data_IF_050195425744
#
_entry.id   IF_050195425744
#
_cell.length_a   1.000
_cell.length_b   1.000
_cell.length_c   1.000
_cell.angle_alpha   90.00
_cell.angle_beta   90.00
_cell.angle_gamma   90.00
#
_symmetry.space_group_name_H-M   'P 1'
#
loop_
_entity.id
_entity.type
_entity.pdbx_description
1 polymer ?
#
# COMPACT_ATOMS: atom_id res chain seq x y z
N UNK A 1 -77.36 11.08 -0.22
CA UNK A 1 -78.07 11.77 -0.61
C UNK A 1 -77.56 12.81 -1.33
N UNK A 2 -78.05 13.24 -2.47
CA UNK A 2 -77.94 14.24 -3.87
C UNK A 2 -76.93 14.26 -4.41
N UNK A 3 -76.27 13.42 -5.48
CA UNK A 3 -76.73 13.79 -7.00
C UNK A 3 -76.52 15.01 -7.68
N UNK A 4 -75.27 15.44 -8.65
CA UNK A 4 -75.38 15.76 -9.67
C UNK A 4 -74.36 16.29 -10.24
N UNK A 5 -73.69 15.82 -11.61
CA UNK A 5 -73.94 15.56 -12.37
C UNK A 5 -73.52 16.60 -14.04
N UNK A 6 -73.19 16.65 -14.73
CA UNK A 6 -72.80 17.42 -15.76
C UNK A 6 -71.86 18.14 -16.14
N UNK A 7 -70.88 18.23 -17.74
CA UNK A 7 -71.25 17.88 -18.85
C UNK A 7 -69.80 17.86 -19.74
N UNK A 8 -69.42 16.88 -20.56
CA UNK A 8 -68.46 17.52 -21.04
C UNK A 8 -69.01 18.07 -22.68
N UNK A 9 -68.33 18.75 -22.99
CA UNK A 9 -67.87 19.32 -24.76
C UNK A 9 -66.68 19.26 -25.00
N UNK A 10 -66.21 18.42 -26.12
CA UNK A 10 -65.19 18.58 -27.48
C UNK A 10 -65.34 19.03 -28.34
N UNK A 11 -64.74 20.06 -29.26
CA UNK A 11 -64.94 20.88 -30.95
C UNK A 11 -63.63 20.60 -30.75
N UNK A 12 -63.29 20.00 -32.25
CA UNK A 12 -61.89 19.16 -33.27
C UNK A 12 -62.25 21.03 -33.87
N UNK A 13 -60.93 21.24 -34.57
CA UNK A 13 -60.23 22.53 -35.34
C UNK A 13 -59.08 22.47 -36.13
N UNK A 14 -59.10 21.53 -37.01
CA UNK A 14 -57.80 21.31 -37.91
C UNK A 14 -57.57 21.82 -39.15
N UNK A 15 -56.32 21.90 -39.61
CA UNK A 15 -56.20 21.99 -40.59
C UNK A 15 -56.13 23.80 -40.80
N UNK A 16 -54.93 24.44 -41.71
CA UNK A 16 -54.01 23.78 -42.80
C UNK A 16 -52.76 24.60 -43.38
N UNK A 17 -51.32 23.87 -43.33
CA UNK A 17 -50.47 24.21 -44.60
C UNK A 17 -50.05 25.72 -45.59
N UNK A 18 -48.43 26.04 -45.90
CA UNK A 18 -47.96 26.68 -46.69
C UNK A 18 -48.02 27.99 -46.41
N UNK A 19 -46.19 28.70 -46.27
CA UNK A 19 -45.16 28.56 -46.78
C UNK A 19 -45.34 29.26 -47.86
N UNK A 20 -44.27 30.64 -47.97
CA UNK A 20 -43.21 31.28 -48.76
C UNK A 20 -42.13 31.89 -47.72
N UNK A 21 -41.33 31.46 -47.41
CA UNK A 21 -39.90 32.05 -48.10
C UNK A 21 -39.63 33.54 -48.35
N UNK A 22 -37.90 33.35 -48.06
CA UNK A 22 -37.45 34.81 -48.39
C UNK A 22 -37.28 35.28 -47.44
N UNK A 23 -36.28 36.81 -46.80
CA UNK A 23 -35.08 36.88 -47.92
C UNK A 23 -33.94 37.37 -46.36
N UNK A 24 -32.58 37.37 -46.65
CA UNK A 24 -31.59 37.49 -45.71
C UNK A 24 -31.45 39.22 -45.73
N UNK A 25 -30.93 39.04 -44.01
CA UNK A 25 -30.11 40.24 -43.23
C UNK A 25 -29.75 40.04 -41.80
N UNK A 26 -29.23 40.29 -41.05
CA UNK A 26 -28.32 41.21 -41.46
C UNK A 26 -27.55 42.21 -40.53
N UNK A 27 -26.39 41.59 -39.46
CA UNK A 27 -25.46 42.11 -38.75
C UNK A 27 -26.74 42.24 -37.02
N UNK A 28 -26.20 41.68 -36.03
CA UNK A 28 -25.52 42.54 -35.02
C UNK A 28 -24.59 41.58 -34.21
N UNK A 29 -23.45 42.32 -33.24
CA UNK A 29 -23.03 41.58 -32.32
C UNK A 29 -23.86 42.93 -31.06
N UNK A 30 -23.91 42.02 -30.27
CA UNK A 30 -25.02 42.50 -29.04
C UNK A 30 -24.83 42.10 -27.40
N UNK A 31 -23.61 42.27 -27.01
CA UNK A 31 -23.88 42.50 -25.60
C UNK A 31 -25.11 43.06 -24.95
N UNK A 32 -25.26 42.86 -23.19
CA UNK A 32 -24.54 41.85 -22.85
C UNK A 32 -25.71 41.09 -22.27
N UNK A 33 -26.40 40.67 -20.80
CA UNK A 33 -26.21 41.32 -19.60
C UNK A 33 -25.50 40.03 -18.58
N UNK A 34 -25.19 40.73 -17.17
CA UNK A 34 -24.55 39.81 -16.08
C UNK A 34 -26.16 39.71 -15.16
N UNK A 35 -26.23 38.43 -14.59
CA UNK A 35 -26.74 38.43 -12.91
C UNK A 35 -27.12 36.86 -12.56
N UNK A 36 -26.67 36.83 -11.28
CA UNK A 36 -26.92 36.50 -9.48
C UNK A 36 -26.75 34.61 -10.27
N UNK A 37 -26.06 34.37 -9.33
CA UNK A 37 -26.75 32.75 -8.56
C UNK A 37 -27.45 32.46 -8.26
N UNK A 38 -27.45 30.99 -8.81
CA UNK A 38 -28.72 30.08 -7.86
C UNK A 38 -27.59 28.99 -7.68
N UNK A 39 -27.38 28.36 -6.47
CA UNK A 39 -26.40 27.11 -6.13
C UNK A 39 -27.20 25.91 -6.32
N UNK A 40 -26.34 24.82 -6.98
CA UNK A 40 -27.31 23.42 -6.65
C UNK A 40 -25.59 22.69 -6.92
N UNK A 41 -25.21 22.11 -5.85
CA UNK A 41 -24.10 21.21 -5.41
C UNK A 41 -23.57 20.16 -5.97
N UNK A 42 -22.76 20.33 -7.20
CA UNK A 42 -22.23 19.30 -8.02
C UNK A 42 -21.21 19.88 -8.79
N UNK A 43 -20.81 20.73 -8.94
CA UNK A 43 -19.83 21.45 -9.55
C UNK A 43 -18.68 20.43 -9.80
N UNK A 44 -17.94 20.69 -8.77
CA UNK A 44 -16.40 20.60 -7.89
C UNK A 44 -16.04 18.96 -8.19
N UNK A 45 -16.26 17.82 -8.40
CA UNK A 45 -16.11 17.32 -9.32
C UNK A 45 -15.77 17.01 -10.75
N UNK A 46 -16.76 17.42 -11.54
CA UNK A 46 -16.35 17.51 -12.89
C UNK A 46 -15.41 18.17 -13.04
N UNK A 47 -14.84 19.24 -12.79
CA UNK A 47 -13.47 20.22 -12.67
C UNK A 47 -12.33 19.26 -12.41
N UNK A 48 -12.23 18.67 -11.91
CA UNK A 48 -11.24 18.08 -11.45
C UNK A 48 -10.79 17.07 -11.99
N UNK A 49 -11.90 16.26 -12.64
CA UNK A 49 -11.49 15.33 -13.97
C UNK A 49 -11.37 15.09 -15.35
N UNK A 50 -12.00 16.81 -15.48
CA UNK A 50 -11.40 17.93 -16.77
C UNK A 50 -10.20 18.13 -16.48
N UNK A 51 -9.80 18.67 -15.28
CA UNK A 51 -8.23 19.38 -15.31
C UNK A 51 -7.23 17.69 -16.15
N UNK A 52 -6.75 17.04 -15.67
CA UNK A 52 -6.16 15.28 -16.10
C UNK A 52 -6.78 14.93 -17.26
N UNK A 53 -7.97 15.03 -17.58
CA UNK A 53 -8.52 14.26 -19.02
C UNK A 53 -7.93 15.19 -20.21
N UNK A 54 -8.01 16.71 -20.41
CA UNK A 54 -7.90 17.76 -20.67
C UNK A 54 -5.89 17.56 -21.09
N UNK A 55 -5.20 17.22 -20.28
CA UNK A 55 -3.86 17.46 -20.57
C UNK A 55 -3.66 16.40 -21.29
N UNK A 56 -3.62 15.11 -20.80
CA UNK A 56 -3.80 13.73 -21.40
C UNK A 56 -3.48 13.17 -23.01
N UNK A 57 -5.00 14.22 -23.49
CA UNK A 57 -4.94 14.41 -25.08
C UNK A 57 -3.72 14.84 -25.86
N UNK A 58 -2.62 15.57 -25.33
CA UNK A 58 -1.69 16.18 -25.88
C UNK A 58 -0.54 15.94 -25.77
N UNK A 59 0.34 14.53 -25.24
CA UNK A 59 1.71 14.24 -25.64
C UNK A 59 1.81 13.17 -25.72
N UNK A 60 1.17 12.75 -26.76
CA UNK A 60 1.53 10.70 -27.05
C UNK A 60 2.35 10.88 -27.97
N UNK A 61 3.24 11.74 -28.28
CA UNK A 61 4.48 11.89 -29.25
C UNK A 61 5.26 11.71 -29.14
N UNK A 62 6.23 12.04 -27.88
CA UNK A 62 7.73 12.10 -26.98
C UNK A 62 8.09 11.43 -26.51
N UNK A 63 7.80 10.34 -26.75
CA UNK A 63 8.29 9.28 -25.89
C UNK A 63 8.61 7.89 -26.78
N UNK A 64 10.18 8.54 -27.65
CA UNK A 64 10.56 7.33 -28.32
C UNK A 64 12.17 7.65 -28.40
N UNK A 65 12.84 8.36 -27.96
CA UNK A 65 14.40 8.48 -27.69
C UNK A 65 15.00 8.31 -26.25
N UNK A 66 15.56 7.28 -26.09
CA UNK A 66 16.32 6.78 -25.03
C UNK A 66 16.56 4.71 -25.06
N UNK A 67 17.46 4.37 -25.72
CA UNK A 67 17.74 3.26 -25.83
C UNK A 67 18.62 3.12 -24.49
N UNK A 68 18.52 2.43 -23.42
CA UNK A 68 19.68 2.07 -22.37
C UNK A 68 18.99 1.34 -21.19
N UNK A 69 18.96 -0.09 -20.97
CA UNK A 69 18.74 -0.78 -19.78
C UNK A 69 17.85 -0.44 -18.98
N UNK A 70 16.53 -0.63 -19.54
CA UNK A 70 15.64 0.15 -18.05
C UNK A 70 15.16 -1.18 -17.74
N UNK A 71 15.83 -1.41 -16.69
CA UNK A 71 15.44 -2.67 -15.86
C UNK A 71 16.39 -2.70 -14.76
N UNK A 72 15.84 -1.40 -13.86
CA UNK A 72 15.77 -0.99 -11.78
C UNK A 72 14.65 -0.01 -11.63
N UNK A 73 13.53 -0.53 -11.64
CA UNK A 73 12.31 0.50 -10.78
C UNK A 73 13.12 -0.02 -9.65
N UNK A 74 14.36 0.79 -8.81
CA UNK A 74 14.72 0.28 -7.68
C UNK A 74 13.57 1.21 -7.11
N UNK A 75 13.11 0.15 -6.17
CA UNK A 75 12.58 0.58 -4.91
C UNK A 75 13.44 0.43 -3.81
N UNK A 76 14.55 1.09 -3.42
CA UNK A 76 15.13 1.63 -2.63
C UNK A 76 14.10 1.42 -1.24
N UNK A 77 13.68 0.59 -0.81
CA UNK A 77 13.40 0.92 0.70
C UNK A 77 13.92 1.60 1.45
N UNK A 78 13.67 2.07 2.02
CA UNK A 78 14.30 3.12 2.88
C UNK A 78 14.72 1.99 4.28
N UNK A 79 16.34 2.81 4.79
CA UNK A 79 16.50 2.56 6.22
C UNK A 79 15.94 3.05 7.68
N UNK A 80 14.07 3.23 7.15
CA UNK A 80 13.19 3.67 7.69
C UNK A 80 13.04 2.17 9.31
N UNK A 81 13.50 2.77 10.09
CA UNK A 81 12.79 1.24 11.21
C UNK A 81 11.80 1.06 11.16
N UNK A 82 10.45 1.50 10.55
CA UNK A 82 9.34 1.09 11.40
C UNK A 82 8.63 0.07 10.18
N UNK A 83 8.74 -1.15 10.49
CA UNK A 83 8.00 -2.04 9.81
C UNK A 83 6.52 -2.44 9.89
N UNK A 84 6.28 -0.85 9.46
CA UNK A 84 4.38 -0.53 9.34
C UNK A 84 4.06 -0.97 8.23
N UNK A 85 3.30 -1.49 8.03
CA UNK A 85 1.78 -1.78 6.88
C UNK A 85 0.80 -0.95 7.02
N UNK A 86 0.59 0.26 6.25
CA UNK A 86 -1.08 1.00 6.99
C UNK A 86 -1.95 0.47 5.88
N UNK A 87 -3.26 -0.24 6.58
CA UNK A 87 -4.25 -0.56 5.54
C UNK A 87 -4.80 0.46 5.73
N UNK A 88 -5.47 0.91 4.10
CA UNK A 88 -6.38 1.73 3.35
C UNK A 88 -7.72 1.31 2.26
N UNK A 89 -8.30 2.13 2.32
CA UNK A 89 -9.63 1.72 1.41
C UNK A 89 -10.53 2.76 1.50
N UNK A 90 -11.65 2.11 0.60
CA UNK A 90 -12.92 2.94 0.88
C UNK A 90 -13.80 2.53 1.82
N UNK A 91 -14.76 3.06 3.10
CA UNK A 91 -15.78 2.98 3.40
C UNK A 91 -16.34 1.83 3.30
N UNK A 92 -16.53 0.20 3.71
CA UNK A 92 -17.46 -0.66 3.91
C UNK A 92 -16.76 -1.85 2.77
N UNK A 93 -15.25 -1.69 2.27
CA UNK A 93 -14.56 -2.42 1.48
C UNK A 93 -13.88 -3.89 2.20
N UNK A 94 -14.23 -4.07 3.78
CA UNK A 94 -13.97 -5.14 4.58
C UNK A 94 -12.82 -4.73 5.50
N UNK A 95 -11.87 -3.96 5.33
CA UNK A 95 -10.70 -3.13 5.93
C UNK A 95 -10.48 -3.68 7.14
N UNK A 96 -11.92 -3.40 7.83
CA UNK A 96 -11.99 -3.43 9.59
C UNK A 96 -12.19 -4.97 9.66
N UNK A 97 -12.75 -5.59 8.62
CA UNK A 97 -12.77 -7.38 8.95
C UNK A 97 -11.49 -7.70 8.92
N UNK A 98 -10.80 -7.07 7.79
CA UNK A 98 -9.33 -8.16 7.38
C UNK A 98 -8.12 -7.82 8.61
N UNK A 99 -8.56 -6.18 9.14
CA UNK A 99 -7.22 -6.14 9.74
C UNK A 99 -7.97 -6.90 11.39
N UNK A 100 -9.06 -7.28 11.72
CA UNK A 100 -9.67 -8.21 12.72
C UNK A 100 -9.20 -9.31 12.55
N UNK A 101 -9.32 -9.94 11.45
CA UNK A 101 -8.72 -11.55 11.43
C UNK A 101 -7.12 -11.41 11.20
N UNK A 102 -6.69 -10.37 10.98
CA UNK A 102 -5.38 -10.49 11.35
C UNK A 102 -4.51 -10.55 12.86
N UNK A 103 -5.39 -9.20 13.46
CA UNK A 103 -5.14 -9.56 14.58
C UNK A 103 -5.66 -10.46 15.17
N UNK A 104 -6.61 -11.02 15.29
CA UNK A 104 -7.40 -12.26 16.12
C UNK A 104 -6.34 -13.60 16.01
N UNK A 105 -6.17 -13.45 14.94
CA UNK A 105 -5.53 -15.36 14.42
C UNK A 105 -3.85 -15.01 15.24
N UNK A 106 -3.56 -13.80 15.71
CA UNK A 106 -2.46 -13.61 16.60
C UNK A 106 -2.42 -13.71 18.15
N UNK A 107 -4.00 -12.84 18.35
CA UNK A 107 -4.18 -12.96 19.69
C UNK A 107 -4.29 -14.77 20.20
N UNK A 108 -4.78 -15.50 19.92
CA UNK A 108 -4.56 -16.75 19.77
C UNK A 108 -3.34 -17.45 19.85
N UNK A 109 -2.33 -17.01 19.68
CA UNK A 109 -1.22 -17.50 19.32
C UNK A 109 -0.38 -16.32 20.61
N UNK A 110 -0.70 -15.16 21.03
CA UNK A 110 0.11 -14.37 21.66
C UNK A 110 -0.21 -14.45 23.14
N UNK A 111 -0.75 -15.26 23.59
CA UNK A 111 -0.86 -15.60 25.09
C UNK A 111 0.37 -15.59 25.75
N UNK A 112 1.21 -15.89 24.96
CA UNK A 112 2.91 -16.40 25.87
C UNK A 112 3.61 -14.75 25.73
N UNK A 113 2.92 -14.45 25.26
CA UNK A 113 3.87 -12.69 25.48
C UNK A 113 3.11 -11.74 25.90
N UNK A 114 3.15 -11.28 27.16
CA UNK A 114 2.90 -10.26 28.02
C UNK A 114 2.94 -8.34 28.04
N UNK A 115 3.84 -8.01 26.64
CA UNK A 115 4.68 -6.79 26.13
C UNK A 115 4.10 -6.32 25.19
N UNK A 116 3.15 -7.11 24.10
CA UNK A 116 2.61 -6.43 23.08
C UNK A 116 1.28 -5.31 23.34
N UNK A 117 2.05 -4.58 22.79
CA UNK A 117 0.93 -3.11 23.11
C UNK A 117 -0.44 -3.33 21.34
N UNK A 118 -1.05 -3.53 22.05
CA UNK A 118 -1.95 -3.15 21.06
C UNK A 118 -2.47 -1.67 20.85
N UNK A 119 -2.50 -0.91 20.50
CA UNK A 119 -3.82 0.26 20.41
C UNK A 119 -4.55 0.44 19.43
N UNK A 120 -6.02 0.80 19.26
CA UNK A 120 -7.03 -0.11 18.94
C UNK A 120 -7.14 0.35 17.25
N UNK A 121 -5.95 0.95 16.60
CA UNK A 121 -6.45 1.17 15.22
C UNK A 121 -4.26 0.62 14.66
N UNK A 122 -3.82 -0.33 15.75
CA UNK A 122 -2.39 -0.75 15.65
C UNK A 122 -2.64 -2.42 16.01
N UNK A 123 -1.78 -3.34 15.34
CA UNK A 123 -1.52 -4.71 15.88
C UNK A 123 -0.07 -5.13 15.04
N UNK A 124 0.69 -5.70 16.26
CA UNK A 124 1.75 -7.02 16.13
C UNK A 124 1.38 -8.00 14.98
N UNK A 125 2.49 -8.56 14.11
CA UNK A 125 1.81 -9.52 13.39
C UNK A 125 3.11 -10.11 13.01
N UNK A 126 2.74 -11.36 13.66
CA UNK A 126 4.30 -12.48 13.19
C UNK A 126 4.07 -12.78 11.82
N UNK A 127 5.85 -12.58 11.38
CA UNK A 127 5.75 -13.10 10.01
C UNK A 127 7.02 -14.61 9.76
N UNK A 128 6.11 -15.50 9.51
CA UNK A 128 6.22 -16.94 9.47
C UNK A 128 7.60 -16.48 8.28
N UNK A 129 8.86 -17.82 9.04
CA UNK A 129 9.69 -17.85 7.96
C UNK A 129 10.53 -19.21 8.22
N UNK A 130 10.20 -20.46 7.44
CA UNK A 130 10.41 -21.63 7.51
C UNK A 130 11.80 -21.89 7.64
N UNK A 131 12.61 -21.27 7.76
CA UNK A 131 14.35 -21.34 7.79
C UNK A 131 14.43 -20.87 9.57
N UNK A 132 13.44 -20.41 10.29
CA UNK A 132 13.45 -20.24 12.13
C UNK A 132 13.18 -21.36 12.10
N UNK A 133 12.10 -22.04 12.03
CA UNK A 133 11.89 -23.27 12.51
C UNK A 133 12.64 -24.44 12.04
N UNK A 134 13.58 -24.53 11.03
CA UNK A 134 14.75 -25.55 10.71
C UNK A 134 15.93 -24.99 11.45
N UNK A 135 15.90 -24.07 11.67
CA UNK A 135 17.61 -23.68 12.97
C UNK A 135 16.82 -23.81 14.44
N UNK A 136 15.49 -24.14 15.00
CA UNK A 136 15.48 -23.98 15.88
C UNK A 136 15.38 -25.70 15.79
N UNK A 137 15.04 -26.74 15.49
CA UNK A 137 14.83 -28.12 15.42
C UNK A 137 16.28 -28.32 15.55
N UNK A 138 16.97 -27.48 14.66
CA UNK A 138 18.31 -28.12 14.48
C UNK A 138 19.12 -27.56 15.95
N UNK A 139 19.30 -26.58 16.46
CA UNK A 139 19.46 -25.89 17.91
C UNK A 139 18.67 -26.64 19.41
N UNK A 140 17.76 -27.31 18.79
CA UNK A 140 16.99 -28.00 20.07
C UNK A 140 16.24 -26.39 21.11
N UNK A 141 15.96 -25.32 20.18
CA UNK A 141 15.62 -24.50 20.80
C UNK A 141 14.31 -24.49 21.10
N UNK A 142 14.46 -24.27 22.83
CA UNK A 142 13.09 -24.20 23.57
C UNK A 142 11.66 -23.49 23.39
N UNK A 143 12.25 -21.96 22.60
CA UNK A 143 11.72 -21.15 22.00
C UNK A 143 11.59 -20.92 20.63
N UNK A 144 10.04 -20.42 19.71
CA UNK A 144 10.42 -20.06 18.48
C UNK A 144 10.19 -18.45 18.46
N UNK A 145 10.78 -17.54 18.02
CA UNK A 145 10.33 -16.15 18.02
C UNK A 145 10.72 -15.24 16.67
N UNK A 146 9.54 -15.44 16.02
CA UNK A 146 9.37 -14.80 14.49
C UNK A 146 9.53 -13.51 14.59
N UNK A 147 9.22 -12.96 13.04
CA UNK A 147 9.94 -11.83 13.14
C UNK A 147 8.85 -10.70 13.39
N UNK A 148 8.27 -9.50 14.17
CA UNK A 148 6.86 -9.10 14.31
C UNK A 148 6.91 -7.89 12.85
N UNK A 149 5.68 -7.71 12.36
CA UNK A 149 5.36 -6.56 11.57
C UNK A 149 4.40 -5.55 12.04
N UNK A 150 4.10 -4.17 11.89
CA UNK A 150 2.99 -3.82 12.36
C UNK A 150 2.28 -3.57 11.16
N UNK A 151 0.91 -3.78 11.55
CA UNK A 151 -0.17 -3.33 11.04
C UNK A 151 -0.81 -2.51 11.72
N UNK A 152 -1.27 -0.95 10.78
CA UNK A 152 -1.91 -0.11 11.35
C UNK A 152 -3.28 0.07 10.39
N UNK A 153 -4.37 -0.17 11.16
CA UNK A 153 -5.89 0.64 9.82
C UNK A 153 -5.76 1.51 9.96
N UNK A 154 -6.01 2.28 8.98
CA UNK A 154 -5.78 3.50 8.68
C UNK A 154 -7.78 3.92 7.87
N UNK A 155 -8.42 4.72 8.73
CA UNK A 155 -9.55 4.94 8.86
C UNK A 155 -10.22 5.45 6.93
N UNK A 156 -10.90 4.93 6.59
CA UNK A 156 -11.64 4.99 5.50
C UNK A 156 -11.70 5.98 4.48
N UNK A 157 -10.80 6.37 3.59
CA UNK A 157 -10.74 7.16 2.95
C UNK A 157 -12.02 7.45 2.11
N UNK A 158 -12.05 9.21 2.44
CA UNK A 158 -13.34 9.51 1.37
C UNK A 158 -12.76 10.30 0.19
N UNK A 159 -13.76 11.42 -0.50
CA UNK A 159 -13.16 12.22 -1.35
C UNK A 159 -13.55 13.49 -0.68
N UNK A 160 -11.83 14.30 -1.05
CA UNK A 160 -11.98 15.55 -0.72
C UNK A 160 -10.90 15.37 0.90
N UNK A 161 -10.43 14.22 1.04
CA UNK A 161 -9.59 13.97 2.40
C UNK A 161 -7.88 15.32 2.40
N UNK A 162 -7.59 15.97 1.35
CA UNK A 162 -6.68 16.60 0.62
C UNK A 162 -7.26 18.26 1.32
N UNK A 163 -8.41 18.10 1.18
CA UNK A 163 -8.96 20.04 1.49
C UNK A 163 -8.63 20.64 2.82
N UNK A 164 -8.16 19.60 4.03
CA UNK A 164 -7.80 20.10 5.13
C UNK A 164 -8.77 20.10 6.06
N UNK A 165 -10.29 19.73 5.97
CA UNK A 165 -11.34 19.83 7.10
C UNK A 165 -11.24 19.21 7.83
N UNK A 166 -10.00 18.75 8.70
CA UNK A 166 -9.53 18.33 10.21
C UNK A 166 -9.05 16.96 9.91
N UNK A 167 -9.96 15.89 9.79
CA UNK A 167 -10.08 14.19 9.31
C UNK A 167 -8.95 13.89 8.44
N UNK A 168 -8.85 14.81 7.34
CA UNK A 168 -8.31 14.16 6.41
C UNK A 168 -6.69 14.48 6.78
N UNK A 169 -6.23 15.08 7.07
CA UNK A 169 -4.83 15.75 7.58
C UNK A 169 -4.37 14.80 8.93
N UNK A 170 -5.51 14.21 9.63
CA UNK A 170 -4.80 13.27 10.73
C UNK A 170 -4.79 11.68 9.98
N UNK A 171 -5.36 11.20 9.56
CA UNK A 171 -5.72 10.17 8.63
C UNK A 171 -3.89 10.07 7.42
N UNK A 172 -3.96 10.90 6.92
CA UNK A 172 -2.60 11.29 5.84
C UNK A 172 -1.59 11.29 6.64
N UNK A 173 -1.53 12.05 8.79
CA UNK A 173 -0.14 11.65 9.19
C UNK A 173 0.07 10.36 9.29
N UNK A 174 -0.87 9.11 9.52
CA UNK A 174 -0.88 7.90 9.95
C UNK A 174 0.34 7.23 8.52
N UNK A 175 -0.41 7.48 7.39
CA UNK A 175 -0.38 6.96 5.93
C UNK A 175 1.69 7.63 6.65
N UNK A 176 1.60 8.58 6.72
CA UNK A 176 3.50 9.19 6.67
C UNK A 176 4.21 8.31 7.93
N UNK A 177 4.11 7.37 8.77
CA UNK A 177 4.45 7.22 9.50
C UNK A 177 4.86 5.76 8.90
N UNK A 178 3.75 4.71 8.25
CA UNK A 178 4.08 3.23 7.64
C UNK A 178 5.44 3.25 6.84
N UNK A 179 5.99 2.50 6.23
CA UNK A 179 6.83 2.48 5.22
C UNK A 179 6.40 2.06 3.86
N UNK A 180 4.89 1.06 3.86
CA UNK A 180 3.54 1.15 2.79
C UNK A 180 2.77 1.18 3.03
N UNK A 181 1.79 0.63 1.82
CA UNK A 181 0.59 1.02 2.17
C UNK A 181 -0.33 -0.39 1.80
N UNK A 182 -1.25 -1.13 2.08
CA UNK A 182 -2.00 -2.23 1.39
C UNK A 182 -3.26 -1.53 1.80
N UNK A 183 -3.88 -1.83 0.45
CA UNK A 183 -5.01 -0.65 -0.13
C UNK A 183 -6.12 -1.67 -0.68
N UNK A 184 -7.12 -2.34 0.25
CA UNK A 184 -8.19 -3.05 0.45
C UNK A 184 -8.86 -2.47 -0.52
N UNK A 185 -9.33 -3.08 -2.06
CA UNK A 185 -10.09 -2.87 -2.69
C UNK A 185 -11.07 -3.88 -3.18
N UNK A 186 -12.72 -3.69 -3.10
CA UNK A 186 -13.96 -4.28 -2.64
C UNK A 186 -14.23 -4.78 -3.92
N UNK A 187 -13.86 -6.17 -4.45
CA UNK A 187 -14.07 -6.91 -5.55
C UNK A 187 -15.33 -7.65 -5.63
N UNK A 188 -16.34 -7.20 -4.87
CA UNK A 188 -17.87 -8.19 -4.86
C UNK A 188 -18.48 -7.34 -4.87
N UNK A 189 -20.06 -8.07 -5.19
CA UNK A 189 -21.08 -7.45 -5.33
C UNK A 189 -22.12 -8.24 -3.82
N UNK A 190 -23.26 -7.64 -3.44
CA UNK A 190 -23.92 -8.02 -2.18
C UNK A 190 -24.82 -8.97 -2.68
N UNK A 191 -25.29 -9.44 -1.81
CA UNK A 191 -26.28 -10.76 -1.86
C UNK A 191 -27.50 -10.32 -3.02
N UNK A 192 -28.01 -10.67 -4.28
CA UNK A 192 -28.85 -11.05 -5.31
C UNK A 192 -29.34 -9.46 -5.84
N UNK A 193 -27.80 -8.75 -5.97
CA UNK A 193 -27.91 -7.36 -6.84
C UNK A 193 -28.13 -6.34 -5.70
N UNK A 194 -28.87 -6.60 -4.93
CA UNK A 194 -28.79 -5.69 -3.43
C UNK A 194 -28.03 -5.06 -2.67
N UNK A 195 -27.85 -3.97 -3.02
CA UNK A 195 -26.72 -3.59 -1.50
C UNK A 195 -27.19 -3.68 -0.19
N UNK A 196 -27.22 -4.65 0.38
CA UNK A 196 -26.52 -5.05 1.96
C UNK A 196 -26.13 -3.86 2.50
N UNK A 197 -24.60 -3.71 2.14
CA UNK A 197 -24.09 -2.61 1.86
C UNK A 197 -23.33 -1.45 0.92
N UNK A 198 -24.50 -0.50 1.22
CA UNK A 198 -24.09 0.49 0.71
C UNK A 198 -22.20 1.19 0.04
N UNK A 199 -22.35 1.02 -1.13
CA UNK A 199 -21.53 2.05 -1.74
C UNK A 199 -20.96 3.16 -1.85
N UNK A 200 -20.18 4.24 -1.28
CA UNK A 200 -20.23 5.44 -1.19
C UNK A 200 -20.47 6.39 -2.58
N UNK A 201 -20.01 5.54 -3.65
CA UNK A 201 -20.06 6.21 -4.88
C UNK A 201 -21.72 5.86 -5.73
N UNK A 202 -22.38 4.77 -5.02
CA UNK A 202 -23.54 4.69 -5.53
C UNK A 202 -23.71 2.99 -6.48
N UNK A 203 -21.86 2.71 -6.63
CA UNK A 203 -22.12 1.64 -7.45
C UNK A 203 -20.37 0.90 -6.99
N UNK A 204 -20.51 -0.51 -6.80
CA UNK A 204 -19.05 -0.83 -6.84
C UNK A 204 -18.57 -1.09 -8.38
N UNK A 205 -17.29 -0.20 -8.60
CA UNK A 205 -15.81 -0.26 -9.36
C UNK A 205 -14.74 0.38 -8.65
N UNK A 206 -14.05 -1.18 -8.95
CA UNK A 206 -12.93 -1.52 -8.20
C UNK A 206 -11.69 -0.78 -8.96
N UNK A 207 -11.66 0.17 -9.93
CA UNK A 207 -10.72 0.53 -10.83
C UNK A 207 -10.50 2.19 -10.74
N UNK A 208 -12.00 2.73 -10.55
CA UNK A 208 -12.54 4.10 -9.90
C UNK A 208 -12.56 4.54 -8.36
N UNK A 209 -12.47 3.29 -7.35
CA UNK A 209 -11.85 3.07 -5.59
C UNK A 209 -10.62 3.58 -5.86
N UNK A 210 -10.17 2.48 -6.54
CA UNK A 210 -8.09 2.62 -6.32
C UNK A 210 -8.03 4.09 -6.92
N UNK A 211 -8.34 4.60 -8.47
CA UNK A 211 -8.03 6.36 -8.69
C UNK A 211 -8.69 7.06 -7.75
N UNK A 212 -9.60 7.28 -7.37
CA UNK A 212 -10.18 7.98 -6.05
C UNK A 212 -9.04 8.03 -5.23
N UNK A 213 -8.51 6.98 -4.55
CA UNK A 213 -7.88 6.93 -3.50
C UNK A 213 -6.16 7.45 -3.83
N UNK A 214 -5.78 6.62 -4.97
CA UNK A 214 -4.16 6.96 -5.67
C UNK A 214 -4.31 8.97 -5.82
N UNK A 215 -5.23 9.54 -6.68
CA UNK A 215 -5.52 10.65 -7.00
C UNK A 215 -5.42 11.59 -5.66
N UNK A 216 -5.92 11.08 -4.24
CA UNK A 216 -6.70 11.97 -3.07
C UNK A 216 -4.78 12.55 -2.19
N UNK A 217 -4.07 11.04 -2.53
CA UNK A 217 -2.54 10.72 -1.75
C UNK A 217 -1.81 11.13 -2.92
N UNK A 218 -2.34 11.58 -4.19
CA UNK A 218 -0.99 12.81 -5.13
C UNK A 218 -1.39 13.85 -4.72
N UNK A 219 -2.96 14.33 -4.75
CA UNK A 219 -3.02 15.61 -4.49
C UNK A 219 -2.13 16.32 -3.25
N UNK A 220 -2.16 15.52 -2.11
CA UNK A 220 -1.34 15.56 -0.86
C UNK A 220 0.19 16.09 -0.95
N UNK A 221 0.72 15.21 -1.83
CA UNK A 221 2.10 15.09 -2.11
C UNK A 221 2.54 16.71 -2.85
N UNK A 222 1.65 16.94 -4.10
CA UNK A 222 1.44 17.90 -4.51
C UNK A 222 1.59 19.14 -4.21
N UNK A 223 0.32 19.59 -2.91
CA UNK A 223 0.25 20.98 -2.07
C UNK A 223 1.11 20.75 -1.30
N UNK A 224 1.98 19.58 -0.44
CA UNK A 224 3.15 19.40 0.46
C UNK A 224 4.57 19.86 -0.65
N UNK A 225 4.52 19.19 -1.28
CA UNK A 225 6.04 19.82 -2.18
C UNK A 225 5.86 21.05 -3.02
N UNK A 226 4.71 21.41 -3.62
CA UNK A 226 4.97 22.65 -3.88
C UNK A 226 4.59 24.18 -2.69
N UNK A 227 4.38 23.83 -1.16
CA UNK A 227 4.43 24.86 -0.37
C UNK A 227 5.91 24.80 0.09
N UNK A 228 6.57 23.67 0.03
CA UNK A 228 7.82 23.43 0.44
C UNK A 228 9.11 24.32 -0.54
N UNK A 229 8.25 24.22 -1.97
CA UNK A 229 9.54 24.57 -3.12
C UNK A 229 9.13 26.11 -2.94
N UNK A 230 7.89 26.47 -2.92
CA UNK A 230 7.69 28.22 -2.59
C UNK A 230 8.69 28.52 -1.78
N UNK A 231 8.79 27.90 -1.02
CA UNK A 231 9.49 28.27 0.78
C UNK A 231 11.03 28.74 0.31
N UNK A 232 11.34 27.33 -0.07
CA UNK A 232 12.98 27.65 -0.72
C UNK A 232 13.48 28.53 -2.10
N UNK A 233 12.25 28.75 -2.83
CA UNK A 233 12.39 29.77 -3.85
C UNK A 233 12.71 31.24 -3.76
N UNK A 234 11.86 31.26 -2.18
CA UNK A 234 12.38 32.44 -1.70
C UNK A 234 13.34 33.09 -0.97
N UNK A 235 14.30 32.51 -0.87
CA UNK A 235 15.22 32.60 -0.44
C UNK A 235 16.64 33.28 -1.16
N UNK A 236 17.34 34.20 -1.21
CA UNK A 236 17.70 35.27 -1.86
C UNK A 236 18.82 34.46 -2.21
N UNK A 237 19.86 33.62 -1.28
CA UNK A 237 20.64 32.50 -1.43
C UNK A 237 20.60 31.18 -1.55
N UNK A 238 20.87 30.15 -1.99
CA UNK A 238 20.87 28.75 -1.66
C UNK A 238 22.43 28.94 -2.30
N UNK A 239 22.58 27.78 -1.40
CA UNK A 239 23.51 26.56 -1.44
C UNK A 239 23.72 25.60 -2.21
N UNK A 240 24.62 25.15 -2.29
CA UNK A 240 24.43 23.90 -3.43
C UNK A 240 23.52 22.69 -3.33
N UNK A 241 23.36 22.58 -2.39
CA UNK A 241 22.11 21.14 -1.76
C UNK A 241 21.19 21.85 -1.60
N UNK A 242 21.07 22.94 -0.75
CA UNK A 242 19.80 23.62 -1.11
C UNK A 242 18.85 23.78 -2.62
N UNK A 243 20.25 24.09 -3.58
CA UNK A 243 19.79 23.73 -5.36
C UNK A 243 19.00 22.34 -5.39
N UNK A 244 20.28 21.28 -5.20
CA UNK A 244 19.82 19.96 -5.74
C UNK A 244 18.91 19.79 -5.02
N UNK A 245 18.70 20.39 -4.11
CA UNK A 245 17.04 20.10 -3.55
C UNK A 245 15.89 20.76 -3.98
N UNK A 246 16.21 21.94 -4.74
CA UNK A 246 15.22 22.40 -5.71
C UNK A 246 14.94 21.90 -6.92
N UNK A 247 16.00 21.25 -7.38
CA UNK A 247 15.61 20.81 -8.47
C UNK A 247 14.98 19.43 -8.82
N UNK A 248 15.22 18.64 -7.98
CA UNK A 248 14.58 17.53 -7.04
C UNK A 248 12.83 17.46 -6.92
N UNK A 249 12.59 19.17 -6.51
CA UNK A 249 11.43 19.00 -6.18
C UNK A 249 10.92 19.63 -7.48
N UNK A 250 11.33 20.67 -8.37
CA UNK A 250 10.81 20.47 -9.76
C UNK A 250 10.68 19.24 -10.35
N UNK A 251 11.58 18.60 -10.82
CA UNK A 251 11.17 16.74 -11.49
C UNK A 251 9.99 16.37 -11.02
N UNK A 252 10.07 15.91 -9.43
CA UNK A 252 8.71 15.19 -8.47
C UNK A 252 7.65 15.97 -8.78
N UNK A 253 7.41 17.70 -8.92
CA UNK A 253 5.82 17.93 -9.19
C UNK A 253 5.93 17.79 -10.64
N UNK A 254 6.42 17.90 -11.53
CA UNK A 254 6.23 17.76 -12.89
C UNK A 254 5.39 16.44 -12.62
N UNK A 255 5.80 15.05 -12.09
CA UNK A 255 5.41 13.96 -12.27
C UNK A 255 4.10 13.78 -11.85
N UNK A 256 4.28 14.36 -10.49
CA UNK A 256 2.83 14.75 -9.88
C UNK A 256 1.85 15.21 -11.27
N UNK A 257 2.38 16.35 -11.28
CA UNK A 257 1.21 17.24 -12.15
C UNK A 257 0.96 16.34 -13.43
N UNK A 258 1.43 15.26 -14.06
CA UNK A 258 1.00 14.55 -14.72
C UNK A 258 0.11 13.53 -14.64
N UNK A 259 0.03 13.40 -13.19
CA UNK A 259 -1.23 12.24 -12.97
C UNK A 259 -0.11 11.38 -12.41
N UNK A 260 1.48 10.89 -12.35
CA UNK A 260 2.19 10.06 -11.83
C UNK A 260 2.34 10.05 -10.11
N UNK A 261 2.30 8.55 -9.48
CA UNK A 261 3.06 8.35 -7.82
C UNK A 261 4.58 8.90 -8.26
N UNK A 262 4.90 9.78 -6.91
CA UNK A 262 6.15 9.80 -6.71
C UNK A 262 7.25 8.77 -6.42
N UNK A 263 6.87 7.12 -6.70
CA UNK A 263 7.70 6.17 -6.78
C UNK A 263 8.35 5.90 -8.34
N UNK A 264 7.55 6.86 -9.21
CA UNK A 264 7.73 6.46 -10.84
C UNK A 264 9.27 7.85 -11.00
N UNK A 265 9.24 8.37 -9.91
CA UNK A 265 10.26 9.19 -9.97
C UNK A 265 11.77 8.96 -10.70
N UNK A 266 12.05 8.71 -11.36
CA UNK A 266 14.06 8.41 -11.47
C UNK A 266 14.81 9.21 -10.36
N UNK A 267 15.36 8.71 -9.79
CA UNK A 267 16.16 9.25 -9.13
C UNK A 267 17.91 8.27 -8.85
N UNK A 268 18.93 9.18 -8.53
CA UNK A 268 19.98 8.56 -7.87
C UNK A 268 20.31 8.16 -6.69
N UNK A 269 21.44 7.39 -6.55
CA UNK A 269 21.85 6.76 -4.78
C UNK A 269 22.27 7.96 -3.90
N UNK A 270 22.64 9.02 -4.56
CA UNK A 270 23.40 10.55 -4.67
C UNK A 270 21.63 11.16 -3.81
N UNK A 271 20.79 11.13 -4.74
CA UNK A 271 19.73 12.57 -4.84
C UNK A 271 18.33 11.37 -3.41
N UNK A 272 19.09 9.98 -3.20
CA UNK A 272 17.79 9.08 -2.01
C UNK A 272 17.69 9.54 -0.79
N UNK A 273 18.54 10.39 -0.14
CA UNK A 273 18.48 10.59 1.28
C UNK A 273 17.68 11.90 1.11
N UNK A 274 18.03 13.23 0.02
CA UNK A 274 16.98 14.22 0.27
C UNK A 274 15.30 13.92 -0.59
N UNK A 275 15.44 13.01 -1.33
CA UNK A 275 14.46 12.44 -1.78
C UNK A 275 13.19 12.02 -0.65
N UNK A 276 13.91 11.65 0.25
CA UNK A 276 13.33 10.00 1.36
C UNK A 276 12.72 11.37 2.32
N UNK A 277 13.87 12.20 2.96
CA UNK A 277 13.32 13.36 3.35
C UNK A 277 12.15 14.73 3.15
N UNK A 278 11.49 14.48 1.87
CA UNK A 278 10.40 14.95 1.06
C UNK A 278 8.91 14.06 2.09
N UNK A 279 9.43 12.74 2.64
CA UNK A 279 8.11 11.69 3.02
C UNK A 279 6.71 11.95 2.74
N UNK A 280 7.07 11.81 1.32
CA UNK A 280 5.42 11.54 0.23
C UNK A 280 5.29 10.08 0.15
N UNK A 281 3.55 10.06 0.12
CA UNK A 281 3.04 9.16 0.32
C UNK A 281 3.07 8.34 -0.80
N UNK A 282 2.91 8.67 -1.73
CA UNK A 282 3.10 8.28 -3.18
C UNK A 282 4.31 7.59 -3.89
N UNK A 283 5.53 8.22 -2.80
CA UNK A 283 6.71 7.56 -3.43
C UNK A 283 6.47 5.70 -2.43
N UNK A 284 5.92 5.29 -1.36
CA UNK A 284 5.56 4.09 -0.75
C UNK A 284 5.05 3.19 -1.57
N UNK A 285 5.32 2.05 -1.42
CA UNK A 285 4.83 1.16 -2.10
C UNK A 285 3.47 0.52 -1.80
N UNK A 286 2.66 -0.06 -2.70
CA UNK A 286 1.59 -0.20 -2.37
C UNK A 286 1.23 -2.18 -2.67
N UNK A 287 0.67 -2.70 -2.32
CA UNK A 287 -0.56 -3.59 -2.41
C UNK A 287 -1.74 -3.78 -2.39
N UNK A 288 -2.63 -4.16 -3.46
CA UNK A 288 -3.60 -3.85 -3.65
C UNK A 288 -4.48 -5.65 -3.45
N UNK A 289 -5.25 -5.20 -2.08
CA UNK A 289 -5.84 -6.71 -1.72
C UNK A 289 -7.42 -6.76 -2.01
N UNK A 290 -7.46 -7.60 -3.41
CA UNK A 290 -8.64 -7.47 -3.75
C UNK A 290 -9.50 -8.45 -2.95
N UNK A 291 -10.46 -7.77 -2.14
CA UNK A 291 -11.54 -8.28 -1.03
C UNK A 291 -12.28 -8.84 -1.87
N UNK A 292 -12.79 -10.42 -1.64
CA UNK A 292 -13.66 -11.29 -2.72
C UNK A 292 -14.25 -12.05 -2.24
N UNK A 293 -15.63 -12.43 -2.40
CA UNK A 293 -15.96 -13.95 -2.23
C UNK A 293 -15.51 -14.77 -1.70
N UNK A 294 -15.79 -15.87 -0.87
CA UNK A 294 -15.15 -17.31 -0.15
C UNK A 294 -15.24 -18.15 -1.62
N UNK A 295 -15.65 -18.38 -2.61
CA UNK A 295 -15.94 -19.05 -3.27
C UNK A 295 -14.66 -18.65 -4.40
N UNK A 296 -14.54 -17.34 -4.42
CA UNK A 296 -13.51 -16.97 -5.56
C UNK A 296 -12.05 -16.51 -4.83
N UNK A 297 -11.48 -16.69 -3.63
CA UNK A 297 -10.96 -16.63 -3.13
C UNK A 297 -9.71 -17.49 -3.49
N UNK A 298 -9.82 -18.40 -4.10
CA UNK A 298 -8.73 -19.35 -4.87
C UNK A 298 -8.43 -19.03 -6.59
N UNK A 299 -9.69 -18.38 -7.44
CA UNK A 299 -9.32 -17.70 -8.52
C UNK A 299 -9.39 -16.63 -8.75
N UNK A 300 -9.78 -15.53 -8.07
CA UNK A 300 -10.65 -14.25 -8.51
C UNK A 300 -11.66 -14.23 -9.13
N UNK A 301 -11.74 -13.19 -9.83
CA UNK A 301 -13.38 -12.83 -10.52
C UNK A 301 -12.63 -11.26 -11.32
N UNK A 302 -13.52 -11.07 -12.66
CA UNK A 302 -13.77 -10.35 -13.39
C UNK A 302 -13.22 -8.91 -12.86
N UNK A 303 -13.32 -8.45 -11.42
CA UNK A 303 -12.81 -6.97 -10.54
C UNK A 303 -11.69 -7.08 -10.35
N UNK A 304 -10.95 -8.45 -9.98
CA UNK A 304 -9.79 -8.51 -10.15
C UNK A 304 -9.17 -8.05 -11.61
N UNK A 305 -9.38 -8.60 -12.34
CA UNK A 305 -8.44 -8.60 -13.71
C UNK A 305 -8.60 -6.97 -13.98
N UNK A 306 -9.45 -6.24 -13.84
CA UNK A 306 -10.02 -4.82 -13.18
C UNK A 306 -8.95 -4.09 -12.63
N UNK A 307 -8.52 -4.48 -11.42
CA UNK A 307 -7.33 -3.99 -11.08
C UNK A 307 -6.27 -4.66 -11.28
N UNK A 308 -5.65 -5.63 -12.12
CA UNK A 308 -4.53 -5.69 -12.37
C UNK A 308 -4.40 -4.86 -13.63
N UNK A 309 -4.85 -4.85 -14.58
CA UNK A 309 -5.13 -4.30 -15.66
C UNK A 309 -4.90 -2.67 -14.73
N UNK A 310 -5.41 -2.11 -14.34
CA UNK A 310 -5.42 -0.63 -13.67
C UNK A 310 -4.09 -0.60 -12.90
N UNK A 311 -3.11 -1.33 -12.46
CA UNK A 311 -1.96 -1.44 -11.53
C UNK A 311 -0.78 -1.94 -13.05
N UNK A 312 -0.76 -2.23 -14.00
CA UNK A 312 -0.19 -2.38 -14.80
C UNK A 312 -0.16 -0.86 -15.69
N UNK A 313 -1.16 -0.63 -15.75
CA UNK A 313 -1.29 1.19 -16.37
C UNK A 313 -0.87 2.15 -15.73
N UNK A 314 -0.09 2.23 -14.26
CA UNK A 314 0.32 3.15 -13.07
C UNK A 314 1.74 2.66 -13.07
N UNK A 315 2.12 1.18 -13.12
CA UNK A 315 3.57 0.94 -12.84
C UNK A 315 3.81 -0.35 -13.71
N UNK A 316 4.18 0.66 -15.13
CA UNK A 316 4.17 -0.05 -16.45
C UNK A 316 5.93 -1.20 -16.33
N UNK A 317 5.12 -2.57 -16.56
CA UNK A 317 6.68 -3.61 -15.84
C UNK A 317 6.99 -4.44 -15.08
N UNK A 318 5.96 -3.91 -14.04
CA UNK A 318 5.68 -4.45 -12.77
C UNK A 318 4.71 -6.09 -12.80
N UNK A 319 5.18 -6.59 -11.92
CA UNK A 319 4.27 -8.31 -12.01
C UNK A 319 3.22 -7.95 -11.56
N UNK A 320 1.76 -7.48 -12.22
CA UNK A 320 0.83 -7.54 -11.11
C UNK A 320 0.02 -8.46 -10.37
N UNK A 321 0.73 -10.02 -10.32
CA UNK A 321 0.14 -10.70 -9.23
C UNK A 321 1.59 -10.26 -8.10
N UNK A 322 2.14 -9.98 -8.63
CA UNK A 322 2.99 -9.13 -7.01
C UNK A 322 2.78 -7.75 -6.55
N UNK A 323 1.59 -7.05 -7.26
CA UNK A 323 0.88 -6.11 -6.24
C UNK A 323 -0.66 -6.67 -6.06
N UNK A 324 -1.32 -7.17 -6.92
CA UNK A 324 -2.75 -7.58 -6.60
C UNK A 324 -2.91 -8.53 -5.54
N UNK A 325 -3.25 -9.15 -4.73
CA UNK A 325 -3.64 -9.85 -3.57
C UNK A 325 -5.05 -10.32 -3.94
N UNK A 326 -5.41 -11.71 -3.65
CA UNK A 326 -6.79 -12.35 -3.96
C UNK A 326 -7.42 -12.80 -2.69
N UNK A 327 -8.08 -12.19 -1.63
CA UNK A 327 -8.25 -12.44 -0.33
C UNK A 327 -9.79 -12.42 -0.10
N UNK A 328 -10.35 -13.16 0.73
CA UNK A 328 -12.18 -12.95 1.25
C UNK A 328 -11.67 -12.69 2.58
N UNK A 329 -12.12 -11.84 3.20
CA UNK A 329 -12.06 -11.05 4.42
C UNK A 329 -13.09 -11.73 5.53
N UNK A 330 -14.32 -12.03 4.73
CA UNK A 330 -14.90 -13.19 5.36
C UNK A 330 -14.40 -14.24 5.72
N UNK A 331 -13.84 -15.03 5.12
CA UNK A 331 -13.19 -16.39 5.13
C UNK A 331 -11.75 -16.55 6.21
N UNK A 332 -11.11 -15.31 5.91
CA UNK A 332 -9.96 -14.87 6.73
C UNK A 332 -10.83 -14.81 8.49
N UNK A 333 -11.62 -14.13 8.42
CA UNK A 333 -12.33 -13.73 9.94
C UNK A 333 -12.79 -15.56 10.45
N UNK A 334 -13.67 -16.05 9.89
CA UNK A 334 -13.79 -17.26 9.93
C UNK A 334 -12.62 -18.16 10.28
N UNK A 335 -11.33 -18.36 9.53
CA UNK A 335 -10.47 -18.95 9.72
C UNK A 335 -9.54 -18.31 11.22
N UNK A 336 -9.71 -17.43 11.43
CA UNK A 336 -9.72 -16.43 12.85
C UNK A 336 -10.15 -16.83 14.24
N UNK A 337 -11.29 -17.82 14.18
CA UNK A 337 -12.24 -18.21 14.99
C UNK A 337 -11.99 -19.48 15.24
N UNK A 338 -11.32 -20.52 13.98
CA UNK A 338 -10.93 -21.63 14.17
C UNK A 338 -9.66 -22.26 15.31
N UNK A 339 -9.57 -22.94 16.30
CA UNK A 339 -8.79 -23.57 17.02
C UNK A 339 -8.12 -24.64 16.47
N UNK A 340 -8.63 -25.28 16.28
CA UNK A 340 -8.69 -26.99 15.37
C UNK A 340 -7.34 -26.29 14.23
N UNK A 341 -6.57 -27.16 13.93
CA UNK A 341 -5.49 -26.91 12.71
C UNK A 341 -6.15 -27.92 11.36
N UNK A 342 -6.77 -29.05 11.91
CA UNK A 342 -7.34 -29.86 10.97
C UNK A 342 -8.53 -29.27 10.29
N UNK A 343 -9.44 -28.49 11.37
CA UNK A 343 -10.76 -27.95 11.23
C UNK A 343 -10.13 -26.90 10.05
N UNK A 344 -9.28 -26.01 10.44
CA UNK A 344 -9.32 -24.86 9.15
C UNK A 344 -8.18 -25.67 7.43
N UNK A 345 -7.31 -26.56 7.84
CA UNK A 345 -7.10 -26.82 6.80
C UNK A 345 -8.39 -27.78 5.99
N UNK A 346 -9.15 -28.55 6.31
CA UNK A 346 -10.31 -28.99 5.89
C UNK A 346 -11.48 -28.16 5.14
N UNK A 347 -11.98 -26.81 5.83
CA UNK A 347 -12.62 -25.64 5.43
C UNK A 347 -11.42 -24.98 4.40
N UNK A 348 -10.23 -24.58 4.32
CA UNK A 348 -9.73 -24.16 3.36
C UNK A 348 -9.52 -25.38 2.39
N UNK A 349 -9.76 -26.32 2.22
CA UNK A 349 -9.86 -27.49 1.47
C UNK A 349 -10.93 -27.32 0.55
N UNK A 350 -12.32 -26.96 1.43
CA UNK A 350 -13.56 -27.32 0.58
C UNK A 350 -13.33 -25.91 -0.35
N UNK A 351 -12.70 -24.97 -0.46
CA UNK A 351 -12.67 -23.79 -1.50
C UNK A 351 -11.33 -23.77 -2.63
N UNK A 352 -10.69 -25.09 -2.23
CA UNK A 352 -9.28 -25.18 -3.31
C UNK A 352 -8.43 -24.27 -2.51
N UNK A 353 -8.32 -24.02 -1.28
CA UNK A 353 -6.87 -23.81 -0.91
C UNK A 353 -6.38 -24.60 0.40
N UNK A 354 -5.04 -24.23 0.10
CA UNK A 354 -4.01 -24.54 1.34
C UNK A 354 -3.61 -23.86 2.39
N UNK A 355 -3.07 -23.59 3.07
CA UNK A 355 -3.30 -23.17 4.55
C UNK A 355 -1.57 -21.74 3.54
N UNK A 356 -0.87 -21.99 3.02
CA UNK A 356 0.03 -21.62 2.07
C UNK A 356 -0.79 -20.48 1.57
N UNK A 357 -2.18 -20.35 0.95
CA UNK A 357 -2.89 -19.98 -0.14
C UNK A 357 -4.02 -18.81 0.39
N UNK A 358 -4.01 -19.16 1.76
CA UNK A 358 -4.72 -18.30 2.66
C UNK A 358 -4.72 -17.07 2.66
N UNK A 359 -5.73 -16.15 2.67
CA UNK A 359 -5.23 -14.23 2.41
C UNK A 359 -4.12 -13.54 3.39
N UNK A 360 -3.78 -14.47 4.70
CA UNK A 360 -3.43 -13.60 5.71
C UNK A 360 -2.05 -13.82 5.31
N UNK A 361 -1.46 -14.74 5.21
CA UNK A 361 -0.14 -15.74 4.58
C UNK A 361 -0.06 -14.82 3.71
N UNK A 362 -0.90 -14.83 2.66
CA UNK A 362 -0.44 -14.28 1.26
C UNK A 362 -0.23 -12.76 1.14
N UNK A 363 -1.42 -11.53 2.52
CA UNK A 363 -0.70 -10.57 2.53
C UNK A 363 0.62 -10.49 3.17
N UNK A 364 1.18 -11.27 4.46
CA UNK A 364 2.02 -11.37 5.18
C UNK A 364 3.31 -11.36 4.00
N UNK A 365 3.36 -12.31 3.57
CA UNK A 365 4.38 -12.92 2.29
C UNK A 365 4.60 -11.56 1.45
N UNK A 366 3.43 -11.19 1.13
CA UNK A 366 4.14 -9.85 -0.26
C UNK A 366 4.14 -8.59 0.59
N UNK A 367 3.58 -8.19 1.31
CA UNK A 367 3.84 -6.83 2.66
C UNK A 367 5.90 -7.60 2.88
N UNK A 368 6.14 -8.55 3.12
CA UNK A 368 7.37 -9.13 3.49
C UNK A 368 8.57 -8.70 2.27
N UNK A 369 7.81 -9.43 1.20
CA UNK A 369 9.07 -9.03 -0.15
C UNK A 369 9.35 -8.00 -0.84
N UNK A 370 7.89 -7.02 -0.69
CA UNK A 370 7.92 -5.66 -1.10
C UNK A 370 8.85 -4.91 -0.03
N UNK A 371 8.75 -4.71 1.53
CA UNK A 371 9.85 -4.08 1.90
C UNK A 371 11.54 -4.60 1.79
N UNK A 372 11.80 -5.29 0.50
CA UNK A 372 12.82 -6.27 0.56
C UNK A 372 13.86 -6.56 1.87
N UNK A 373 13.59 -6.63 3.01
CA UNK A 373 13.84 -6.67 4.27
C UNK A 373 14.76 -8.09 4.37
N UNK A 374 15.30 -8.09 4.69
CA UNK A 374 16.76 -9.27 5.35
C UNK A 374 16.06 -9.35 6.30
N UNK A 375 16.07 -11.13 7.29
CA UNK A 375 16.26 -11.73 8.03
C UNK A 375 17.88 -12.20 8.63
N UNK A 376 17.82 -11.51 9.52
CA UNK A 376 19.29 -12.67 10.86
C UNK A 376 18.43 -13.36 11.29
N UNK A 377 19.07 -14.38 12.06
CA UNK A 377 18.90 -15.22 13.10
C UNK A 377 19.91 -15.24 14.66
N UNK A 378 19.21 -15.67 15.11
CA UNK A 378 19.80 -15.58 16.79
C UNK A 378 19.86 -16.84 17.03
N UNK A 379 20.32 -17.53 17.36
CA UNK A 379 19.47 -19.39 17.37
C UNK A 379 21.14 -19.66 18.63
N UNK A 380 19.93 -20.42 19.54
CA UNK A 380 20.57 -21.31 20.96
C UNK A 380 19.61 -22.13 21.43
N UNK A 381 20.10 -22.62 22.32
CA UNK A 381 19.17 -23.69 22.96
C UNK A 381 18.06 -23.37 23.61
N UNK A 382 18.32 -21.60 24.50
CA UNK A 382 17.10 -21.07 24.97
C UNK A 382 16.54 -20.38 23.87
N UNK A 383 16.55 -19.94 23.00
CA UNK A 383 15.50 -19.60 21.85
C UNK A 383 16.05 -19.32 20.36
N UNK A 384 15.33 -19.76 19.53
CA UNK A 384 15.84 -18.96 18.23
C UNK A 384 14.93 -18.02 17.46
N UNK A 385 15.79 -16.72 17.19
CA UNK A 385 14.65 -15.74 17.07
C UNK A 385 15.70 -15.38 15.45
N UNK A 386 14.18 -14.42 15.01
CA UNK A 386 14.81 -14.15 13.68
C UNK A 386 14.60 -12.48 13.90
N UNK A 387 15.21 -11.84 12.85
CA UNK A 387 15.37 -10.43 13.26
C UNK A 387 15.30 -9.71 11.88
N UNK A 388 14.15 -8.48 11.61
CA UNK A 388 14.16 -8.06 10.73
C UNK A 388 15.12 -7.02 9.75
N UNK A 389 15.72 -6.54 9.31
CA UNK A 389 16.45 -5.76 8.96
C UNK A 389 16.46 -5.19 7.05
N UNK A 390 16.85 -3.72 7.16
CA UNK A 390 16.99 -3.12 5.65
C UNK A 390 17.80 -3.96 4.81
N UNK A 391 17.69 -4.44 3.90
CA UNK A 391 19.15 -4.96 2.83
C UNK A 391 19.95 -4.05 3.05
N UNK A 392 21.29 -3.80 3.04
CA UNK A 392 22.74 -3.37 3.13
C UNK A 392 22.76 -3.05 4.36
N UNK A 393 22.02 -3.37 5.51
CA UNK A 393 22.30 -2.60 7.05
C UNK A 393 23.61 -3.63 7.38
N UNK A 394 24.41 -2.72 8.26
CA UNK A 394 25.93 -3.29 8.74
C UNK A 394 25.58 -4.25 9.95
N UNK A 395 26.89 -4.82 10.13
CA UNK A 395 26.62 -5.86 11.31
C UNK A 395 26.85 -4.86 12.56
N UNK A 396 27.10 -3.80 12.92
CA UNK A 396 26.95 -2.91 13.72
C UNK A 396 25.47 -2.76 14.04
N UNK A 397 24.51 -1.87 12.90
CA UNK A 397 23.20 -1.37 12.84
C UNK A 397 22.51 -2.62 13.53
N UNK A 398 22.64 -3.74 12.67
CA UNK A 398 21.92 -5.06 12.77
C UNK A 398 22.18 -5.31 14.16
N UNK A 399 23.44 -5.03 14.80
CA UNK A 399 23.90 -5.49 16.79
C UNK A 399 22.63 -4.34 17.54
N UNK A 400 22.62 -2.96 16.98
CA UNK A 400 21.56 -2.19 17.49
C UNK A 400 20.02 -2.80 17.72
N UNK A 401 19.38 -3.55 16.53
CA UNK A 401 17.99 -3.59 16.60
C UNK A 401 18.01 -4.80 17.66
N UNK A 402 18.95 -5.41 18.02
CA UNK A 402 18.85 -6.01 19.82
C UNK A 402 18.96 -5.45 20.80
N UNK A 403 19.91 -4.69 20.88
CA UNK A 403 20.06 -3.71 22.18
C UNK A 403 21.13 -2.56 21.44
N UNK A 404 21.05 -1.22 21.87
CA UNK A 404 21.50 -0.46 21.92
C UNK A 404 23.31 -0.68 22.37
N UNK A 405 23.43 -1.03 23.44
CA UNK A 405 24.77 -1.32 23.78
C UNK A 405 25.68 -2.43 23.33
N UNK A 406 25.29 -3.32 22.42
CA UNK A 406 25.93 -4.39 21.50
C UNK A 406 26.67 -3.19 20.27
N UNK A 407 26.05 -2.24 19.65
CA UNK A 407 26.42 -1.18 18.85
C UNK A 407 27.61 -0.49 19.52
N UNK A 408 26.82 0.21 20.34
CA UNK A 408 28.14 0.82 21.59
C UNK A 408 29.27 -0.05 21.46
N UNK A 409 29.21 -0.96 22.13
CA UNK A 409 30.35 -2.04 22.73
C UNK A 409 30.66 -2.89 21.40
N UNK A 410 30.27 -2.88 20.17
CA UNK A 410 30.33 -4.26 19.32
C UNK A 410 32.10 -4.12 19.23
N UNK A 411 32.86 -5.45 19.12
CA UNK A 411 33.82 -5.99 18.58
C UNK A 411 33.72 -6.52 17.50
N UNK A 412 32.78 -7.65 17.31
CA UNK A 412 32.82 -8.46 16.03
C UNK A 412 31.31 -9.27 15.64
N UNK A 413 31.39 -9.18 14.25
CA UNK A 413 30.13 -10.36 14.61
C UNK A 413 30.36 -11.85 14.15
N UNK A 414 30.40 -12.88 15.15
CA UNK A 414 30.34 -14.68 14.59
C UNK A 414 29.24 -14.74 13.68
N UNK A 415 29.79 -15.05 12.39
CA UNK A 415 28.46 -15.03 11.69
C UNK A 415 28.73 -16.82 10.52
N UNK A 416 27.12 -18.09 10.61
CA UNK A 416 26.91 -18.31 9.54
C UNK A 416 26.22 -18.47 8.83
N UNK A 417 26.35 -18.52 7.48
CA UNK A 417 25.35 -18.86 6.46
C UNK A 417 24.54 -20.11 6.98
N UNK A 418 22.88 -19.66 6.57
CA UNK A 418 22.04 -20.48 6.37
C UNK A 418 22.30 -22.11 6.45
N UNK A 419 22.67 -22.25 4.59
CA UNK A 419 23.29 -23.33 3.96
C UNK A 419 23.90 -23.85 4.54
N UNK A 420 25.15 -23.74 5.33
CA UNK A 420 26.08 -23.96 6.13
C UNK A 420 25.78 -24.84 7.38
N UNK A 421 25.11 -24.19 7.93
CA UNK A 421 24.35 -24.39 9.22
C UNK A 421 23.50 -25.49 9.30
N UNK A 422 22.98 -25.54 8.48
CA UNK A 422 21.92 -26.77 7.97
C UNK A 422 22.38 -27.78 7.26
N UNK A 423 23.40 -27.60 6.67
CA UNK A 423 24.36 -28.86 6.36
C UNK A 423 25.14 -29.54 7.30
N UNK A 424 25.83 -28.68 7.93
CA UNK A 424 26.62 -29.49 9.17
C UNK A 424 25.80 -29.82 10.32
N UNK A 425 24.16 -29.53 10.27
CA UNK A 425 23.56 -29.92 11.36
C UNK A 425 23.79 -29.41 12.87
N UNK A 426 23.96 -27.78 12.76
CA UNK A 426 23.79 -27.23 13.57
C UNK A 426 25.41 -26.56 13.81
N UNK A 427 25.35 -25.41 15.26
CA UNK A 427 26.74 -24.93 15.55
C UNK A 427 27.45 -25.40 15.71
N UNK A 428 27.21 -26.15 16.31
CA UNK A 428 28.97 -27.33 17.18
C UNK A 428 29.57 -27.58 15.87
N UNK A 429 28.84 -28.36 15.00
CA UNK A 429 29.77 -28.80 13.65
C UNK A 429 29.83 -27.93 12.69
N UNK A 430 29.02 -27.23 12.28
CA UNK A 430 29.74 -25.85 11.79
C UNK A 430 31.22 -25.23 12.16
N UNK A 431 31.12 -25.19 13.53
CA UNK A 431 32.14 -24.56 14.06
C UNK A 431 33.67 -26.30 13.97
N UNK A 432 33.29 -26.83 14.32
CA UNK A 432 34.11 -28.05 13.91
C UNK A 432 34.58 -28.03 12.05
N UNK A 433 33.54 -27.88 11.23
CA UNK A 433 33.96 -27.65 10.09
C UNK A 433 34.68 -26.03 9.00
N UNK A 434 34.99 -25.45 10.29
CA UNK A 434 35.37 -24.22 9.82
C UNK A 434 34.64 -23.42 9.10
N UNK A 435 33.03 -23.60 9.29
CA UNK A 435 32.40 -22.62 8.48
C UNK A 435 31.79 -21.29 9.39
N UNK A 436 32.79 -21.42 10.28
CA UNK A 436 32.10 -19.71 11.14
C UNK A 436 33.20 -18.55 10.42
N UNK A 437 33.02 -17.59 10.33
CA UNK A 437 33.12 -16.27 9.78
C UNK A 437 33.19 -15.33 11.14
N UNK A 438 34.42 -14.19 11.25
CA UNK A 438 34.10 -13.41 12.06
C UNK A 438 34.53 -12.28 11.42
N UNK A 439 33.13 -11.31 11.63
CA UNK A 439 33.13 -10.06 10.62
C UNK A 439 33.25 -8.69 11.45
N UNK A 440 34.07 -8.20 10.65
CA UNK A 440 34.03 -6.41 11.40
C UNK A 440 32.47 -5.44 11.27
N UNK A 441 33.27 -4.65 11.58
CA UNK A 441 32.06 -3.36 11.53
C UNK A 441 31.75 -3.06 10.29
N UNK A 442 32.30 -3.34 9.13
CA UNK A 442 31.82 -2.53 7.83
C UNK A 442 30.86 -3.80 7.41
N UNK A 443 31.13 -4.69 7.73
CA UNK A 443 29.97 -6.32 7.52
C UNK A 443 28.80 -5.84 7.18
N UNK A 444 28.13 -6.19 5.58
CA UNK A 444 27.11 -5.95 5.36
C UNK A 444 26.18 -7.64 5.49
N UNK A 445 24.99 -7.22 6.38
CA UNK A 445 24.30 -8.64 6.71
C UNK A 445 23.52 -9.35 5.53
N UNK A 446 24.06 -10.48 5.20
CA UNK A 446 23.37 -11.09 4.69
C UNK A 446 21.63 -11.90 4.63
N UNK A 447 20.95 -12.13 4.02
CA UNK A 447 19.39 -12.68 4.58
C UNK A 447 19.72 -14.08 4.91
N UNK A 448 19.24 -14.61 5.98
CA UNK A 448 19.57 -15.97 6.73
C UNK A 448 20.66 -16.14 7.73
N UNK A 449 21.58 -15.17 7.45
CA UNK A 449 22.95 -14.95 8.14
C UNK A 449 22.48 -15.57 10.10
N UNK A 450 23.07 -16.36 10.59
CA UNK A 450 22.97 -16.63 11.84
C UNK A 450 24.20 -16.22 12.31
N UNK A 451 23.92 -15.13 13.51
CA UNK A 451 25.01 -14.21 14.51
C UNK A 451 24.93 -14.16 15.32
N UNK A 452 26.28 -14.45 16.46
CA UNK A 452 26.70 -13.94 17.55
C UNK A 452 27.46 -13.14 17.63
N UNK A 453 26.20 -11.94 18.36
CA UNK A 453 27.22 -10.47 18.49
C UNK A 453 28.47 -10.31 19.71
N UNK A 454 29.68 -10.42 19.41
CA UNK A 454 30.60 -10.27 20.29
C UNK A 454 30.66 -8.52 21.10
N UNK A 455 30.11 -7.85 21.89
CA UNK A 455 30.44 -6.60 22.41
C UNK A 455 30.76 -6.88 24.10
N UNK A 456 31.77 -5.36 24.25
CA UNK A 456 32.91 -5.07 25.29
C UNK A 456 31.68 -4.68 26.05
N UNK A 457 31.72 -5.31 27.89
CA UNK A 457 30.59 -4.56 28.55
C UNK A 457 30.69 -3.52 29.09
#
# INVERSE_FOLDING_TARGET
MKVATRRSTTWWGSSSRSATSTFVGGRSVLWPPSSSCLTSGSGVLGVRRQWFAAKAGKQQQTQQAAGGQASALSYFVARTASNGCGIVGMPNVGKSTLFNALTSSQRARAENFPFCTIEPNSGMVWVPDPRLDTLAALANSKRILPCQMEFVDIAGLVAGASKGEGLGNKFLAHIRNVSMILQVVRCFEGADGTEQVTHVEGSVDPARDMEIINTELLLADLESLTTARAKLEKRTKLDAEAQKRLDLMHRTIAVLDEGQPARSVLISAEEWPTFHAFQLLTSKPVVYCCNVKEEEAATGNAMVEQVKQAVLKEEPGVDPNERVLVVSAKLESELANMESVEDRKSFLELYGLSEADAGLPKVIRATRQLLQQHQFFTVGETEARAWNIPKGTTAVDAAATIHTDFAKGFVKAETIAFADFVAAGGEKRAKELGKVRFEGTSYVVQDGDIILFHHRK
#
